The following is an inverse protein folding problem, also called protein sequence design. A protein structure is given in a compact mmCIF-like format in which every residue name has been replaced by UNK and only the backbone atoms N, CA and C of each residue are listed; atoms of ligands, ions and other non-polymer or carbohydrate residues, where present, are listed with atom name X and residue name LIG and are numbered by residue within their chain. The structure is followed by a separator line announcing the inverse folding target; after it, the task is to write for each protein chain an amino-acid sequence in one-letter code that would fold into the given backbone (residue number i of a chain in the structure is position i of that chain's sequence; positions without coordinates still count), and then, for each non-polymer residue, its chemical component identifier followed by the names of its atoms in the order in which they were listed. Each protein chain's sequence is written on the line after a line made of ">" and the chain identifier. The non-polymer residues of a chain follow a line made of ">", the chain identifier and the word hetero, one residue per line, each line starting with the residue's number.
data_IF_713030876478
#
_entry.id   IF_713030876478
#
_cell.length_a   1.000
_cell.length_b   1.000
_cell.length_c   1.000
_cell.angle_alpha   90.00
_cell.angle_beta   90.00
_cell.angle_gamma   90.00
#
_symmetry.space_group_name_H-M   'P 1'
#
loop_
_entity.id
_entity.type
_entity.pdbx_description
1 polymer ?
#
# COMPACT_ATOMS: atom_id res chain seq x y z
N UNK A 1 10.05 -8.26 9.77
CA UNK A 1 10.96 -7.80 8.75
C UNK A 1 11.08 -8.91 8.00
N UNK A 2 11.54 -8.59 6.63
CA UNK A 2 11.28 -9.53 4.96
C UNK A 2 10.62 -9.04 4.27
N UNK A 3 9.27 -8.32 4.90
CA UNK A 3 8.03 -7.85 4.32
C UNK A 3 8.51 -6.61 3.27
N UNK A 4 7.80 -6.70 2.14
CA UNK A 4 7.69 -5.88 0.96
C UNK A 4 6.82 -4.79 1.76
N UNK A 5 7.16 -3.18 1.51
CA UNK A 5 6.00 -2.38 1.22
C UNK A 5 5.70 -1.62 -0.30
N UNK A 6 4.89 -1.32 -0.80
CA UNK A 6 5.00 -0.61 -2.22
C UNK A 6 3.42 0.38 -2.03
N UNK A 7 3.94 1.76 -1.71
CA UNK A 7 3.06 2.59 -1.28
C UNK A 7 3.01 3.75 -1.53
N UNK A 8 2.73 4.77 -0.94
CA UNK A 8 2.32 6.41 -1.21
C UNK A 8 2.63 6.92 -0.25
N UNK A 9 2.32 8.45 -0.77
CA UNK A 9 2.44 9.84 0.20
C UNK A 9 1.93 10.08 1.32
N UNK A 10 0.38 8.70 1.59
CA UNK A 10 -0.86 8.78 2.31
C UNK A 10 -0.07 8.04 3.57
N UNK A 11 1.30 7.20 3.03
CA UNK A 11 1.65 6.06 4.00
C UNK A 11 2.50 6.83 5.29
N UNK A 12 2.48 8.07 5.59
CA UNK A 12 3.04 8.61 6.64
C UNK A 12 3.49 7.75 8.04
N UNK A 13 1.81 8.20 8.54
CA UNK A 13 1.48 7.55 9.90
C UNK A 13 2.10 5.82 9.88
N UNK A 14 1.92 5.30 8.86
CA UNK A 14 2.21 3.39 8.65
C UNK A 14 4.00 3.12 8.42
N UNK A 15 4.38 4.35 8.09
CA UNK A 15 5.68 4.59 8.24
C UNK A 15 6.43 4.72 9.14
N UNK A 16 6.08 5.82 10.25
CA UNK A 16 6.29 6.14 11.79
C UNK A 16 5.94 4.86 12.47
N UNK A 17 5.02 4.19 12.21
CA UNK A 17 4.46 3.40 13.02
C UNK A 17 5.67 1.95 12.94
N UNK A 18 6.36 1.66 11.78
CA UNK A 18 7.07 0.39 11.10
C UNK A 18 8.32 0.98 12.07
N UNK A 19 8.63 2.39 12.48
CA UNK A 19 10.20 2.79 12.98
C UNK A 19 10.72 3.37 11.76
N UNK A 20 10.39 3.67 10.32
CA UNK A 20 11.01 4.13 9.33
C UNK A 20 11.37 5.42 8.96
N UNK A 21 10.76 6.22 9.84
CA UNK A 21 10.03 8.10 10.05
C UNK A 21 9.99 8.36 10.78
N UNK A 22 10.10 9.62 11.16
CA UNK A 22 10.08 10.10 12.16
C UNK A 22 9.63 11.85 11.93
N UNK A 23 8.88 12.68 12.60
CA UNK A 23 9.21 13.66 12.59
C UNK A 23 10.34 15.38 12.08
N UNK A 24 11.45 14.49 12.83
CA UNK A 24 12.74 15.03 12.04
C UNK A 24 13.06 14.94 10.54
N UNK A 25 13.00 13.64 10.16
CA UNK A 25 12.79 13.39 8.77
C UNK A 25 11.70 13.71 8.33
N UNK A 26 10.48 14.10 8.68
CA UNK A 26 9.71 15.00 7.96
C UNK A 26 10.03 16.41 7.54
N UNK A 27 10.85 17.22 8.58
CA UNK A 27 11.72 18.39 8.50
C UNK A 27 12.66 18.22 7.28
N UNK A 28 13.28 17.30 7.29
CA UNK A 28 14.95 16.87 6.43
C UNK A 28 13.74 16.72 4.93
N UNK A 29 12.83 16.25 4.82
CA UNK A 29 12.39 15.71 3.44
C UNK A 29 12.07 17.42 3.15
N UNK A 30 11.12 17.84 3.85
CA UNK A 30 10.48 19.69 3.46
C UNK A 30 11.91 21.27 3.02
N UNK A 31 12.72 20.97 3.78
CA UNK A 31 13.91 21.38 3.19
C UNK A 31 14.91 20.29 2.15
N UNK A 32 14.58 19.78 1.91
CA UNK A 32 15.28 19.37 0.41
C UNK A 32 16.97 18.90 1.45
N UNK A 33 17.04 18.72 2.47
CA UNK A 33 18.39 18.19 3.35
C UNK A 33 19.04 17.17 2.51
N UNK A 34 20.32 17.00 1.79
CA UNK A 34 20.73 15.54 0.93
C UNK A 34 21.70 15.03 1.45
N UNK A 35 21.79 15.10 3.42
CA UNK A 35 23.13 14.73 4.09
C UNK A 35 22.15 13.66 3.91
N UNK A 36 23.05 12.41 3.55
CA UNK A 36 23.16 10.74 3.31
C UNK A 36 23.06 10.45 5.52
N UNK A 37 24.10 10.89 5.66
CA UNK A 37 24.11 10.35 7.61
C UNK A 37 23.24 10.50 8.00
N UNK A 38 22.44 11.59 7.98
CA UNK A 38 21.16 12.08 8.97
C UNK A 38 19.35 11.39 8.05
N UNK A 39 19.67 12.06 6.68
CA UNK A 39 18.33 11.31 5.62
C UNK A 39 19.19 9.56 5.24
N UNK A 40 18.29 8.74 6.13
CA UNK A 40 18.38 7.14 5.49
C UNK A 40 17.65 7.02 4.42
N UNK A 41 16.77 7.19 3.90
CA UNK A 41 16.12 6.93 2.84
C UNK A 41 16.42 7.34 1.29
N UNK A 42 16.13 8.68 0.94
CA UNK A 42 17.26 8.88 -0.37
C UNK A 42 17.32 9.93 -0.94
N UNK A 43 18.31 10.72 0.24
CA UNK A 43 19.40 11.80 0.70
C UNK A 43 18.88 13.05 -0.57
N UNK A 44 17.42 13.58 -0.10
CA UNK A 44 16.70 14.30 -0.61
C UNK A 44 16.36 14.55 -2.46
N UNK A 45 16.52 13.26 -2.90
CA UNK A 45 15.91 12.68 -4.16
C UNK A 45 14.30 11.99 -4.38
N UNK A 46 13.63 12.25 -3.29
CA UNK A 46 12.41 12.09 -3.07
C UNK A 46 11.57 13.17 -2.82
N UNK A 47 10.33 13.23 -3.08
CA UNK A 47 9.40 14.08 -2.94
C UNK A 47 9.09 14.37 -1.02
N UNK A 48 8.61 15.44 -0.47
CA UNK A 48 7.92 15.34 0.70
C UNK A 48 7.09 14.57 1.22
N UNK A 49 7.12 13.57 2.34
CA UNK A 49 5.96 12.50 2.00
C UNK A 49 5.99 11.11 1.00
N UNK A 50 7.47 11.06 0.08
CA UNK A 50 7.21 9.93 -0.15
C UNK A 50 8.89 8.92 0.38
N UNK A 51 8.70 7.78 0.83
CA UNK A 51 9.52 7.03 1.40
C UNK A 51 10.48 6.30 0.57
N UNK A 52 11.45 5.87 1.07
CA UNK A 52 12.09 4.46 0.55
C UNK A 52 13.36 3.99 1.73
N UNK A 53 13.29 2.29 1.65
CA UNK A 53 14.22 1.99 2.44
C UNK A 53 15.84 1.62 1.72
N UNK A 54 16.87 1.90 2.15
CA UNK A 54 17.95 1.20 1.10
C UNK A 54 18.74 0.00 1.25
N UNK A 55 18.32 -0.51 0.45
CA UNK A 55 18.56 -1.99 -0.14
C UNK A 55 19.97 -2.37 -0.15
N UNK A 56 21.09 -1.90 -0.36
CA UNK A 56 22.40 -1.67 -0.99
C UNK A 56 23.56 -1.29 -0.16
N UNK A 57 24.48 -2.01 0.34
CA UNK A 57 25.05 -0.98 1.25
C UNK A 57 26.42 -0.23 0.35
N UNK A 58 27.22 1.03 0.58
CA UNK A 58 27.89 1.69 0.14
C UNK A 58 28.87 1.22 -0.50
N UNK A 59 29.54 -0.49 -0.49
CA UNK A 59 30.08 -0.98 -1.64
C UNK A 59 29.58 -1.89 -2.75
N UNK A 60 28.16 -1.87 -2.82
CA UNK A 60 27.50 -2.35 -3.44
C UNK A 60 26.73 -3.44 -3.07
N UNK A 61 27.12 -4.18 -2.03
CA UNK A 61 26.22 -5.39 -2.00
C UNK A 61 25.23 -5.13 -1.17
N UNK A 62 24.17 -6.64 -1.12
CA UNK A 62 22.98 -6.32 -1.00
C UNK A 62 22.96 -6.55 0.58
N UNK A 63 22.09 -5.90 1.20
CA UNK A 63 22.03 -5.86 2.44
C UNK A 63 20.94 -6.76 2.45
N UNK A 64 21.25 -7.44 4.24
CA UNK A 64 19.93 -8.92 4.40
C UNK A 64 18.92 -8.27 4.41
N UNK A 65 17.77 -8.28 3.72
CA UNK A 65 16.49 -7.70 3.21
C UNK A 65 15.54 -8.71 4.18
N UNK A 66 16.07 -9.58 4.49
CA UNK A 66 15.48 -10.46 5.56
C UNK A 66 15.84 -10.19 7.71
N UNK A 67 15.90 -9.44 7.32
CA UNK A 67 16.36 -8.91 8.98
C UNK A 67 16.42 -6.94 8.95
N UNK A 68 15.42 -6.59 7.84
CA UNK A 68 14.96 -5.45 7.69
C UNK A 68 13.83 -5.26 7.21
N UNK A 69 12.95 -3.81 7.47
CA UNK A 69 11.71 -3.98 6.71
C UNK A 69 11.54 -3.15 5.95
N UNK A 70 11.66 -3.91 4.89
CA UNK A 70 11.61 -3.13 3.10
C UNK A 70 10.34 -2.42 2.32
N UNK A 71 11.10 -0.82 2.01
CA UNK A 71 10.06 -0.39 1.08
C UNK A 71 10.92 -0.18 -0.30
N UNK A 72 9.77 -0.32 -0.96
CA UNK A 72 10.29 0.09 -2.40
C UNK A 72 10.14 1.80 -2.39
N UNK A 73 11.12 2.41 -3.07
CA UNK A 73 10.71 3.64 -3.47
C UNK A 73 9.89 4.33 -3.72
N UNK A 74 9.21 5.25 -2.74
CA UNK A 74 7.67 5.91 -3.89
C UNK A 74 8.03 6.66 -4.69
N UNK A 75 7.29 6.62 -5.88
CA UNK A 75 6.72 7.47 -7.19
C UNK A 75 5.40 8.47 -6.57
N UNK A 76 5.74 9.58 -7.61
CA UNK A 76 4.73 10.38 -7.20
C UNK A 76 2.97 9.83 -8.72
N UNK A 77 3.48 9.62 -9.75
CA UNK A 77 2.36 9.08 -10.48
C UNK A 77 1.71 8.57 -9.55
N UNK A 78 -0.10 8.71 -9.58
CA UNK A 78 -0.98 8.10 -8.77
C UNK A 78 -1.31 6.71 -9.16
N UNK A 79 -1.89 6.07 -8.54
CA UNK A 79 -1.11 4.60 -8.36
C UNK A 79 -0.32 4.05 -9.17
N UNK A 80 0.74 4.73 -9.51
CA UNK A 80 2.11 3.90 -9.93
C UNK A 80 2.86 2.79 -9.08
N UNK A 81 2.45 2.97 -8.08
CA UNK A 81 3.01 2.08 -6.88
C UNK A 81 2.33 0.41 -7.48
N UNK A 82 1.44 0.53 -8.13
CA UNK A 82 0.40 -0.88 -7.99
C UNK A 82 1.41 -1.93 -8.93
N UNK A 83 1.61 -1.91 -10.63
CA UNK A 83 2.91 -2.45 -11.09
C UNK A 83 3.90 -3.10 -10.08
N UNK A 84 4.28 -1.84 -9.20
CA UNK A 84 5.51 -2.46 -8.89
C UNK A 84 5.22 -3.42 -7.33
N UNK A 85 4.38 -3.09 -6.63
CA UNK A 85 3.81 -4.40 -5.75
C UNK A 85 3.47 -5.05 -6.07
N UNK A 86 2.77 -5.61 -7.43
CA UNK A 86 2.75 -6.65 -8.23
C UNK A 86 4.07 -7.41 -8.35
N UNK A 87 4.96 -6.80 -8.89
CA UNK A 87 6.20 -7.24 -8.94
C UNK A 87 7.15 -7.63 -7.90
N UNK A 88 6.89 -7.39 -6.35
CA UNK A 88 7.57 -7.34 -5.91
C UNK A 88 6.91 -8.82 -5.29
N UNK A 89 5.57 -8.85 -5.48
CA UNK A 89 4.43 -10.17 -4.70
C UNK A 89 5.09 -11.33 -5.82
N UNK A 90 4.94 -10.54 -7.01
CA UNK A 90 5.79 -12.12 -8.02
C UNK A 90 7.40 -12.41 -8.03
N UNK A 91 8.12 -11.74 -7.11
CA UNK A 91 9.50 -12.31 -6.93
C UNK A 91 9.30 -12.76 -5.89
N UNK A 92 8.54 -12.68 -4.74
CA UNK A 92 8.19 -13.93 -4.03
C UNK A 92 7.39 -15.19 -4.32
N UNK A 93 7.08 -15.15 -5.36
CA UNK A 93 6.07 -16.55 -5.66
C UNK A 93 7.74 -17.10 -6.53
N UNK A 94 8.35 -16.71 -7.08
CA UNK A 94 9.63 -17.14 -8.04
C UNK A 94 10.33 -17.83 -6.90
N UNK A 95 10.54 -17.19 -5.68
CA UNK A 95 11.25 -17.82 -4.59
C UNK A 95 11.38 -18.76 -4.47
N UNK A 96 9.50 -19.00 -4.14
CA UNK A 96 8.69 -20.02 -3.71
C UNK A 96 8.98 -21.34 -4.72
N UNK A 97 9.11 -20.98 -5.89
CA UNK A 97 8.71 -21.85 -7.15
C UNK A 97 10.11 -22.33 -7.66
N UNK A 98 11.11 -21.50 -7.68
CA UNK A 98 12.39 -21.98 -8.07
C UNK A 98 13.41 -22.62 -7.15
N UNK A 99 13.80 -23.54 -7.04
CA UNK A 99 14.55 -23.89 -5.83
C UNK A 99 15.56 -23.47 -6.24
N UNK A 100 16.62 -23.41 -7.30
CA UNK A 100 18.10 -22.02 -7.37
C UNK A 100 17.43 -20.75 -7.40
N UNK A 101 16.70 -20.29 -6.26
CA UNK A 101 16.69 -19.01 -5.83
C UNK A 101 16.75 -19.23 -3.99
N UNK A 102 16.15 -20.88 -3.58
CA UNK A 102 16.68 -21.09 -2.17
C UNK A 102 18.52 -20.58 -1.63
N UNK A 103 19.40 -20.50 -2.29
CA UNK A 103 20.17 -20.12 -2.14
C UNK A 103 20.41 -18.58 -1.35
N UNK A 104 19.25 -17.85 -1.94
CA UNK A 104 19.90 -16.42 -1.51
C UNK A 104 19.05 -15.99 0.21
N UNK A 105 19.52 -16.62 0.97
CA UNK A 105 18.48 -15.99 2.03
C UNK A 105 18.97 -14.86 2.60
N UNK A 106 19.68 -14.02 2.24
CA UNK A 106 19.40 -12.97 2.55
C UNK A 106 18.44 -12.03 1.75
N UNK A 107 17.93 -12.33 0.61
CA UNK A 107 16.72 -11.34 -0.42
C UNK A 107 15.19 -12.37 0.28
N UNK A 108 15.19 -13.29 0.42
CA UNK A 108 14.54 -13.97 0.72
C UNK A 108 14.24 -15.26 1.55
N UNK A 109 12.89 -15.46 2.20
CA UNK A 109 12.95 -16.84 3.15
C UNK A 109 11.82 -17.42 2.69
N UNK A 110 12.55 -17.99 1.02
CA UNK A 110 11.78 -19.08 0.24
C UNK A 110 10.07 -18.66 -0.40
N UNK A 111 10.09 -17.22 -0.48
CA UNK A 111 8.74 -17.01 -0.94
C UNK A 111 8.06 -16.42 0.35
N UNK A 112 8.50 -16.54 1.37
CA UNK A 112 7.21 -16.60 2.84
C UNK A 112 7.03 -14.83 3.06
N UNK A 113 7.90 -13.86 2.10
CA UNK A 113 7.30 -12.36 2.29
C UNK A 113 6.03 -12.43 1.65
N UNK A 114 5.22 -11.36 1.96
CA UNK A 114 4.25 -10.53 1.14
C UNK A 114 4.61 -9.06 0.94
N UNK A 115 3.97 -9.02 -0.46
CA UNK A 115 4.27 -7.46 -0.80
C UNK A 115 2.49 -7.08 0.17
N UNK A 116 3.03 -6.10 0.58
CA UNK A 116 1.66 -5.01 0.93
C UNK A 116 1.68 -3.93 0.68
N UNK A 117 0.76 -3.59 0.05
CA UNK A 117 0.65 -2.03 -0.60
C UNK A 117 -0.44 -1.19 -0.29
N UNK A 118 -0.94 0.18 0.04
CA UNK A 118 -1.83 1.01 -0.35
C UNK A 118 -2.05 1.73 -1.40
N UNK A 119 -3.87 2.33 -1.41
CA UNK A 119 -4.17 3.33 -2.57
C UNK A 119 -5.34 3.58 -1.88
N UNK A 120 -5.42 4.95 -2.30
CA UNK A 120 -6.61 5.73 -1.88
C UNK A 120 -7.74 5.34 -3.37
N UNK A 121 -8.99 5.45 -2.53
CA UNK A 121 -10.18 5.14 -3.43
C UNK A 121 -10.93 5.26 -4.83
N UNK A 122 -10.07 6.72 -4.18
CA UNK A 122 -10.34 7.69 -6.30
C UNK A 122 -8.68 7.40 -6.87
N UNK A 123 -7.61 6.78 -6.39
CA UNK A 123 -6.71 6.65 -7.17
C UNK A 123 -6.72 4.61 -8.01
N UNK A 124 -7.77 4.49 -7.26
CA UNK A 124 -8.40 3.30 -8.30
C UNK A 124 -9.13 3.69 -9.80
N UNK A 125 -9.26 4.54 -10.02
CA UNK A 125 -9.51 5.08 -11.09
C UNK A 125 -8.36 4.69 -12.50
N UNK A 126 -7.25 5.23 -11.97
CA UNK A 126 -6.33 4.62 -12.72
C UNK A 126 -6.37 3.38 -13.48
N UNK A 127 -6.12 3.43 -14.94
CA UNK A 127 -5.83 1.84 -15.60
C UNK A 127 -4.74 0.80 -14.59
N UNK A 128 -3.54 0.72 -14.27
CA UNK A 128 -2.27 0.16 -13.80
C UNK A 128 -3.03 -0.39 -12.24
N UNK A 129 -4.52 0.23 -11.58
CA UNK A 129 -4.80 -0.54 -10.42
C UNK A 129 -5.46 -1.62 -11.31
N UNK A 130 -6.54 -1.59 -12.02
CA UNK A 130 -7.02 -2.40 -12.93
C UNK A 130 -6.37 -3.68 -13.85
N UNK A 131 -5.14 -3.44 -14.56
CA UNK A 131 -4.20 -4.05 -14.98
C UNK A 131 -3.31 -4.59 -13.20
N UNK A 132 -3.07 -4.38 -12.51
CA UNK A 132 -2.33 -4.93 -11.82
C UNK A 132 -3.57 -5.95 -10.70
N UNK A 133 -4.83 -5.72 -10.50
CA UNK A 133 -5.66 -6.83 -10.27
C UNK A 133 -5.74 -7.66 -11.07
N UNK A 134 -5.94 -7.53 -12.29
CA UNK A 134 -6.12 -8.62 -13.01
C UNK A 134 -4.64 -9.48 -12.86
N UNK A 135 -3.80 -9.07 -13.78
CA UNK A 135 -2.63 -9.95 -13.29
C UNK A 135 -2.02 -10.63 -11.97
N UNK A 136 -2.60 -9.71 -10.61
CA UNK A 136 -2.27 -10.60 -9.35
C UNK A 136 -3.58 -11.42 -9.50
N UNK A 137 -4.83 -11.81 -9.82
CA UNK A 137 -5.56 -12.66 -9.81
C UNK A 137 -5.39 -13.95 -10.60
N UNK A 138 -4.38 -13.59 -11.91
CA UNK A 138 -3.79 -14.56 -12.79
C UNK A 138 -2.80 -15.11 -12.27
N UNK A 139 -2.05 -14.16 -11.32
CA UNK A 139 -0.23 -14.73 -11.38
C UNK A 139 -1.16 -15.27 -9.50
N UNK A 140 -1.48 -15.03 -9.21
CA UNK A 140 -1.68 -16.00 -7.99
C UNK A 140 -0.36 -15.76 -6.99
N UNK A 141 -0.56 -14.40 -6.33
CA UNK A 141 0.46 -13.70 -6.44
C UNK A 141 0.61 -13.23 -4.55
N UNK A 142 1.31 -13.29 -3.94
CA UNK A 142 1.10 -13.37 -2.14
C UNK A 142 1.64 -11.48 -2.03
N UNK A 143 0.07 -10.56 -2.90
CA UNK A 143 0.16 -9.39 -3.12
C UNK A 143 -1.41 -8.98 -2.20
N UNK A 144 -0.87 -7.66 -0.88
CA UNK A 144 -2.07 -7.43 0.08
C UNK A 144 -2.15 -6.24 -0.21
N UNK A 145 -2.97 -5.41 -0.72
CA UNK A 145 -3.67 -4.30 -0.97
C UNK A 145 -4.60 -3.65 -0.21
N UNK A 146 -3.85 -2.42 0.26
CA UNK A 146 -5.27 -1.91 1.02
C UNK A 146 -5.87 -0.80 0.46
N UNK A 147 -6.94 -0.52 0.19
CA UNK A 147 -8.15 0.75 -0.65
C UNK A 147 -8.57 1.16 0.72
N UNK A 148 -8.05 2.36 1.12
CA UNK A 148 -8.79 3.26 2.39
C UNK A 148 -9.59 4.31 1.04
N UNK A 149 -10.82 4.30 1.63
CA UNK A 149 -12.03 4.60 1.08
C UNK A 149 -13.03 5.89 1.93
N UNK A 150 -12.08 7.27 1.83
CA UNK A 150 -13.12 8.52 2.65
C UNK A 150 -14.49 9.35 2.19
N UNK A 151 -14.64 8.35 0.47
CA UNK A 151 -15.42 8.47 0.17
C UNK A 151 -15.45 9.99 -1.05
N UNK A 152 -13.93 10.08 -1.61
CA UNK A 152 -13.81 11.48 -2.14
C UNK A 152 -12.81 11.58 -2.76
N UNK A 153 -12.14 11.90 -3.93
CA UNK A 153 -10.77 12.26 -4.53
C UNK A 153 -10.60 13.59 -4.55
N UNK A 154 -10.04 14.38 -3.75
CA UNK A 154 -9.82 15.63 -3.13
C UNK A 154 -11.34 16.17 -3.42
N UNK A 155 -12.50 16.99 -4.06
CA UNK A 155 -13.08 17.17 -3.51
C UNK A 155 -14.72 16.75 -4.15
N UNK A 156 -13.86 15.50 -5.07
CA UNK A 156 -14.86 15.11 -6.11
C UNK A 156 -15.91 13.85 -5.47
N UNK A 157 -16.92 13.61 -5.23
CA UNK A 157 -17.39 12.84 -4.41
C UNK A 157 -17.38 11.64 -4.92
N UNK A 158 -17.34 10.21 -4.56
CA UNK A 158 -16.94 9.02 -5.03
C UNK A 158 -18.04 8.40 -5.68
N UNK A 159 -19.25 8.64 -6.25
CA UNK A 159 -20.24 8.45 -6.72
C UNK A 159 -20.23 9.38 -8.17
N UNK A 160 -19.13 10.22 -8.53
CA UNK A 160 -18.73 10.53 -9.83
C UNK A 160 -17.31 9.97 -10.11
N UNK A 161 -17.07 8.94 -9.67
CA UNK A 161 -15.66 8.28 -9.96
C UNK A 161 -15.83 6.27 -10.22
N UNK A 162 -16.80 6.29 -8.76
CA UNK A 162 -16.70 4.38 -8.93
C UNK A 162 -17.87 4.49 -9.20
N UNK A 163 -18.07 3.13 -10.15
CA UNK A 163 -18.93 2.27 -10.91
C UNK A 163 -19.88 1.81 -9.23
N UNK A 164 -21.09 1.61 -9.49
CA UNK A 164 -21.60 1.10 -8.31
C UNK A 164 -21.42 2.11 -6.79
N UNK A 165 -20.51 2.88 -6.61
CA UNK A 165 -20.48 3.81 -5.35
C UNK A 165 -19.35 2.78 -4.56
N UNK A 166 -18.94 1.96 -4.73
CA UNK A 166 -18.25 0.89 -3.69
C UNK A 166 -16.55 0.30 -4.63
N UNK A 167 -16.24 0.03 -3.86
CA UNK A 167 -14.61 -0.68 -4.71
C UNK A 167 -14.61 -1.77 -4.90
N UNK A 168 -15.26 -2.40 -3.96
CA UNK A 168 -15.47 -3.93 -3.66
C UNK A 168 -16.24 -4.60 -4.30
N UNK A 169 -17.43 -4.00 -4.73
CA UNK A 169 -18.90 -4.29 -5.38
C UNK A 169 -18.34 -4.31 -7.50
N UNK A 170 -17.31 -3.76 -7.86
CA UNK A 170 -16.74 -3.60 -9.09
C UNK A 170 -15.76 -4.39 -8.97
N UNK A 171 -15.17 -5.09 -8.30
CA UNK A 171 -13.74 -6.33 -7.60
C UNK A 171 -15.22 -7.36 -7.79
N UNK A 172 -15.98 -7.45 -7.55
CA UNK A 172 -16.59 -9.02 -7.83
C UNK A 172 -16.42 -10.04 -8.31
N UNK A 173 -16.06 -9.27 -9.87
CA UNK A 173 -15.83 -10.00 -11.35
C UNK A 173 -14.22 -10.53 -11.01
N UNK A 174 -13.53 -10.14 -9.79
CA UNK A 174 -12.17 -10.64 -9.71
C UNK A 174 -12.14 -11.98 -8.72
N UNK A 175 -13.34 -11.74 -8.05
CA UNK A 175 -13.07 -12.44 -6.86
C UNK A 175 -13.07 -14.16 -7.17
N UNK A 176 -11.97 -14.62 -6.23
CA UNK A 176 -11.91 -16.39 -6.31
C UNK A 176 -13.32 -17.16 -6.21
N UNK A 177 -13.35 -18.01 -7.30
CA UNK A 177 -14.29 -18.88 -7.32
C UNK A 177 -13.86 -20.31 -7.68
N UNK A 178 -14.67 -21.46 -6.48
CA UNK A 178 -13.85 -22.80 -7.33
C UNK A 178 -13.43 -23.42 -8.91
N UNK A 179 -12.76 -23.51 -8.78
CA UNK A 179 -12.10 -23.35 -10.28
C UNK A 179 -11.36 -22.19 -10.66
N UNK A 180 -11.57 -21.38 -10.49
CA UNK A 180 -11.41 -19.77 -11.08
C UNK A 180 -10.48 -18.89 -10.24
N UNK A 181 -9.03 -18.85 -10.34
CA UNK A 181 -8.58 -18.44 -9.39
C UNK A 181 -8.90 -16.69 -9.61
N UNK A 182 -8.67 -15.98 -8.65
CA UNK A 182 -8.91 -14.54 -8.25
C UNK A 182 -8.67 -14.04 -7.32
N UNK A 183 -9.04 -12.87 -6.68
CA UNK A 183 -8.50 -12.05 -5.28
C UNK A 183 -9.81 -12.08 -4.45
N UNK A 184 -9.27 -12.16 -2.93
CA UNK A 184 -10.13 -11.73 -1.88
C UNK A 184 -10.10 -10.79 -1.35
N UNK A 185 -11.31 -10.80 -0.90
CA UNK A 185 -12.01 -9.17 -0.94
C UNK A 185 -12.37 -9.48 0.90
N UNK A 186 -11.95 -8.73 1.32
CA UNK A 186 -12.48 -7.98 3.41
C UNK A 186 -12.17 -6.77 3.10
N UNK A 187 -13.71 -6.47 3.60
CA UNK A 187 -14.16 -5.41 3.58
C UNK A 187 -14.21 -4.86 5.72
N UNK A 188 -13.70 -4.23 5.64
CA UNK A 188 -13.72 -2.89 6.76
C UNK A 188 -13.90 -1.56 7.11
N UNK A 189 -14.12 -1.24 8.80
CA UNK A 189 -14.95 0.40 8.96
C UNK A 189 -13.50 1.11 9.45
N UNK A 190 -12.64 2.07 9.00
CA UNK A 190 -11.68 3.01 9.09
C UNK A 190 -11.55 3.43 10.46
N UNK A 191 -12.64 3.80 11.39
CA UNK A 191 -12.65 3.78 12.78
C UNK A 191 -13.01 2.62 13.43
N UNK A 192 -13.30 0.94 13.41
CA UNK A 192 -12.89 0.01 14.10
C UNK A 192 -12.01 -0.76 13.58
N UNK A 193 -10.97 -0.45 14.85
CA UNK A 193 -9.94 -0.73 15.17
C UNK A 193 -9.63 -2.37 15.53
N UNK A 194 -10.32 -2.70 16.15
CA UNK A 194 -10.00 -4.10 16.39
C UNK A 194 -10.51 -5.11 15.24
N UNK A 195 -11.32 -4.31 15.08
CA UNK A 195 -12.41 -5.66 13.43
C UNK A 195 -10.92 -5.47 12.20
N UNK A 196 -10.39 -4.07 12.17
CA UNK A 196 -9.09 -4.11 11.48
C UNK A 196 -8.02 -4.93 11.72
N UNK A 197 -7.66 -4.99 12.88
CA UNK A 197 -6.83 -6.07 13.25
C UNK A 197 -6.88 -7.62 12.81
N UNK A 198 -8.15 -8.11 13.26
CA UNK A 198 -8.80 -9.63 12.80
C UNK A 198 -8.79 -9.53 11.70
N UNK A 199 -9.05 -8.58 10.91
CA UNK A 199 -9.50 -8.49 9.12
C UNK A 199 -7.91 -8.80 8.54
N UNK A 200 -7.06 -7.68 8.97
CA UNK A 200 -5.66 -7.81 8.25
C UNK A 200 -4.94 -9.20 9.05
N UNK A 201 -4.97 -9.80 9.70
CA UNK A 201 -4.25 -10.85 10.59
C UNK A 201 -5.21 -12.12 9.44
N UNK A 202 -5.97 -12.12 9.56
CA UNK A 202 -6.78 -13.10 8.92
C UNK A 202 -6.18 -13.43 7.05
N UNK A 203 -6.30 -11.93 6.47
CA UNK A 203 -5.89 -12.17 5.24
C UNK A 203 -5.03 -12.39 4.77
N UNK A 204 -3.94 -11.09 5.16
CA UNK A 204 -2.28 -12.00 5.66
C UNK A 204 -1.93 -12.99 5.81
N UNK A 205 -2.58 -13.86 6.39
CA UNK A 205 -2.23 -15.19 6.63
C UNK A 205 -2.42 -16.28 5.52
N UNK A 206 -3.98 -15.65 5.21
CA UNK A 206 -3.97 -16.51 3.97
C UNK A 206 -3.37 -16.32 2.87
N UNK A 207 -2.89 -14.41 2.33
CA UNK A 207 -1.82 -14.05 1.43
C UNK A 207 -0.85 -14.94 1.52
N UNK A 208 0.08 -15.20 2.43
CA UNK A 208 1.08 -16.04 3.20
C UNK A 208 1.15 -17.06 2.49
N UNK A 209 0.17 -18.22 2.97
CA UNK A 209 0.11 -19.76 3.01
C UNK A 209 0.04 -19.90 2.01
N UNK A 210 -0.99 -19.19 0.88
CA UNK A 210 -1.87 -19.69 -0.35
C UNK A 210 -0.76 -18.83 -1.27
N UNK A 211 -0.61 -18.10 -1.12
CA UNK A 211 -0.08 -17.05 -2.44
C UNK A 211 -1.07 -16.48 -3.22
N UNK A 212 -2.22 -16.26 -2.55
CA UNK A 212 -3.66 -15.61 -2.91
C UNK A 212 -3.55 -14.14 -3.04
N UNK A 213 -3.89 -13.21 -3.65
CA UNK A 213 -3.76 -11.82 -3.44
C UNK A 213 -5.36 -11.45 -3.21
N UNK A 214 -5.00 -10.39 -1.87
CA UNK A 214 -6.14 -9.71 -1.16
C UNK A 214 -6.01 -8.55 -0.95
N UNK A 215 -7.48 -7.88 -1.25
CA UNK A 215 -7.87 -6.62 -1.20
C UNK A 215 -8.37 -6.62 -0.27
N UNK A 216 -8.32 -5.35 0.72
CA UNK A 216 -8.48 -4.85 2.00
C UNK A 216 -9.25 -3.68 1.38
N UNK A 217 -10.86 -3.48 1.81
CA UNK A 217 -11.95 -2.41 1.36
C UNK A 217 -12.08 -1.95 2.74
N UNK A 218 -11.21 -0.69 3.20
CA UNK A 218 -11.33 0.24 4.35
C UNK A 218 -12.16 1.65 4.21
N UNK A 219 -14.08 1.25 4.62
CA UNK A 219 -14.80 2.44 4.41
C UNK A 219 -14.79 3.21 5.48
N UNK A 220 -15.29 4.13 5.30
CA UNK A 220 -15.48 5.00 6.01
C UNK A 220 -14.00 5.77 6.96
N UNK A 221 -12.80 5.97 5.75
CA UNK A 221 -11.84 6.65 6.39
C UNK A 221 -12.18 8.03 6.54
N UNK A 222 -11.51 8.51 7.57
CA UNK A 222 -11.94 9.95 7.81
C UNK A 222 -10.70 10.53 7.20
N UNK A 223 -10.98 12.41 6.82
CA UNK A 223 -10.08 13.00 6.95
C UNK A 223 -10.51 14.66 7.15
N UNK A 224 -10.64 14.29 8.76
CA UNK A 224 -10.89 16.00 9.31
C UNK A 224 -10.20 17.32 8.90
N UNK A 225 -9.02 16.94 8.33
CA UNK A 225 -8.37 18.25 7.73
C UNK A 225 -8.59 19.05 6.53
N UNK A 226 -9.00 17.81 5.79
CA UNK A 226 -9.37 17.68 4.15
C UNK A 226 -8.17 16.94 3.11
N UNK A 227 -8.51 17.42 2.36
CA UNK A 227 -6.72 16.48 1.08
C UNK A 227 -5.86 17.61 1.35
N UNK A 228 -5.93 18.36 1.10
CA UNK A 228 -4.60 19.90 1.12
C UNK A 228 -5.41 20.65 1.78
N UNK A 229 -4.03 21.45 2.06
CA UNK A 229 -4.16 23.03 2.64
C UNK A 229 -4.98 23.92 2.06
N UNK A 230 -5.17 23.92 0.40
CA UNK A 230 -5.45 24.88 -0.61
C UNK A 230 -6.86 24.32 -0.21
N UNK A 231 -7.69 23.57 0.35
CA UNK A 231 -8.95 23.25 0.00
C UNK A 231 -9.88 23.30 1.32
N UNK A 232 -10.39 24.20 1.54
CA UNK A 232 -11.76 24.26 2.93
C UNK A 232 -12.58 23.44 2.08
N UNK A 233 -12.38 22.33 3.17
CA UNK A 233 -12.58 20.73 2.63
C UNK A 233 -14.98 21.25 3.15
N UNK A 234 -15.29 22.21 3.47
CA UNK A 234 -16.50 22.83 3.81
C UNK A 234 -16.99 23.34 2.87
N UNK A 235 -16.45 23.62 1.64
CA UNK A 235 -17.26 24.03 0.29
C UNK A 235 -17.63 22.41 -0.40
N UNK A 236 -17.29 21.70 -0.20
CA UNK A 236 -17.82 20.80 -0.47
C UNK A 236 -17.91 19.20 0.29
N UNK A 237 -17.67 18.99 1.59
CA UNK A 237 -18.56 17.86 2.60
C UNK A 237 -19.73 18.91 2.98
N UNK A 238 -21.02 17.96 3.16
CA UNK A 238 -21.46 18.46 3.76
C UNK A 238 -21.43 18.97 5.58
N UNK A 239 -22.70 19.75 6.14
CA UNK A 239 -22.38 19.88 7.84
C UNK A 239 -22.33 18.59 8.35
N UNK A 240 -22.77 17.77 7.98
CA UNK A 240 -23.27 16.43 8.87
C UNK A 240 -21.92 15.45 8.83
N UNK A 241 -20.83 15.80 7.20
CA UNK A 241 -20.17 14.75 7.24
C UNK A 241 -18.99 15.83 7.95
N UNK A 242 -18.80 16.64 8.22
CA UNK A 242 -17.52 17.37 8.55
C UNK A 242 -17.46 16.87 10.09
N UNK A 243 -18.91 17.07 10.72
CA UNK A 243 -19.39 16.83 12.16
C UNK A 243 -19.05 15.20 12.49
N UNK A 244 -19.08 14.50 11.37
CA UNK A 244 -19.17 13.09 11.55
C UNK A 244 -17.09 12.94 11.79
N UNK A 245 -16.21 13.14 10.78
CA UNK A 245 -15.15 12.79 10.63
C UNK A 245 -14.48 13.35 11.81
N UNK A 246 -14.89 14.36 12.73
CA UNK A 246 -14.20 14.64 13.69
C UNK A 246 -14.42 14.19 15.56
N UNK A 247 -16.18 13.39 15.31
CA UNK A 247 -16.75 12.96 16.07
C UNK A 247 -16.32 11.68 16.77
#
# INVERSE_FOLDING_TARGET
>A
DGEWRSGYYRDQTWMMAMGLYNAVDFFHQLYGNTDRKIIHGSGGRVFNNHFSVPNINPDGSWKNLMQQKNSSSDISPTAGQMPRLLGLAYASKLFRQNSELHGYTTLSMQGNEVAFGSIGDASTSEGHFWESINAAAVLQVPMALSVYDDGYGISVPKKYQTAKGSISDILRGFEDEPGKPGILIFKGKGWDYRGLIDLYEKGIAICRRDHKPVVFHIEEVTQPLGHSTSGSHERYKSAERLKWEVD
#
